data_IF_893382424014
#
_entry.id   IF_893382424014
#
_cell.length_a   1.000
_cell.length_b   1.000
_cell.length_c   1.000
_cell.angle_alpha   90.00
_cell.angle_beta   90.00
_cell.angle_gamma   90.00
#
_symmetry.space_group_name_H-M   'P 1'
#
loop_
_entity.id
_entity.type
_entity.pdbx_description
1 polymer ?
#
# COMPACT_ATOMS: atom_id res chain seq x y z
N UNK A 1 5.21 -9.38 16.09
CA UNK A 1 6.28 -8.20 14.93
C UNK A 1 5.66 -7.44 14.19
N UNK A 2 5.91 -5.84 14.89
CA UNK A 2 4.74 -4.83 13.80
C UNK A 2 5.38 -4.29 12.74
N UNK A 3 5.64 -4.91 11.99
CA UNK A 3 6.07 -4.76 10.51
C UNK A 3 5.95 -3.25 10.45
N UNK A 4 5.07 -2.11 10.38
CA UNK A 4 5.17 -1.14 10.35
C UNK A 4 5.39 -0.18 11.72
N UNK A 5 5.87 -0.54 12.53
CA UNK A 5 5.63 0.12 13.98
C UNK A 5 4.14 0.88 14.45
N UNK A 6 4.33 1.89 13.62
CA UNK A 6 3.15 2.88 13.73
C UNK A 6 2.67 3.17 12.86
N UNK A 7 0.88 3.10 12.91
CA UNK A 7 -0.01 3.59 11.54
C UNK A 7 0.34 5.28 11.47
N UNK A 8 0.00 5.46 9.97
CA UNK A 8 0.60 6.73 9.85
C UNK A 8 -0.93 7.43 10.47
N UNK A 9 -1.31 8.72 10.70
CA UNK A 9 -1.83 9.20 11.41
C UNK A 9 -3.45 9.51 10.00
N UNK A 10 -3.03 9.68 8.95
CA UNK A 10 -4.27 9.77 7.83
C UNK A 10 -4.94 7.88 7.86
N UNK A 11 -4.31 7.05 8.20
CA UNK A 11 -4.78 5.83 8.02
C UNK A 11 -5.66 5.54 9.05
N UNK A 12 -5.79 6.27 10.21
CA UNK A 12 -6.70 6.12 11.38
C UNK A 12 -8.16 7.26 11.19
N UNK A 13 -7.65 8.22 10.46
CA UNK A 13 -8.59 9.58 9.81
C UNK A 13 -9.93 8.44 9.25
N UNK A 14 -10.91 9.12 10.15
CA UNK A 14 -12.76 8.99 9.11
C UNK A 14 -12.74 9.38 8.18
N UNK A 15 -12.28 9.79 7.38
CA UNK A 15 -11.72 10.67 5.87
C UNK A 15 -11.54 9.27 4.86
N UNK A 16 -10.28 8.66 5.68
CA UNK A 16 -9.39 7.73 4.76
C UNK A 16 -10.64 6.66 5.25
N UNK A 17 -10.88 5.80 6.27
CA UNK A 17 -11.35 4.91 6.51
C UNK A 17 -12.85 4.81 5.59
N UNK A 18 -13.60 5.87 5.85
CA UNK A 18 -15.24 6.02 5.40
C UNK A 18 -14.63 5.91 3.85
N UNK A 19 -14.07 6.60 3.10
CA UNK A 19 -13.59 7.01 1.73
C UNK A 19 -13.41 5.38 1.13
N UNK A 20 -12.19 4.38 1.46
CA UNK A 20 -11.45 4.24 0.79
C UNK A 20 -12.42 2.71 0.78
N UNK A 21 -13.44 1.98 1.58
CA UNK A 21 -14.27 1.48 1.16
C UNK A 21 -15.56 1.45 0.56
N UNK A 22 -15.39 2.83 -0.27
CA UNK A 22 -16.28 3.67 -1.10
C UNK A 22 -15.82 3.90 -2.37
N UNK A 23 -14.74 4.58 -2.32
CA UNK A 23 -14.33 4.97 -3.38
C UNK A 23 -13.24 4.63 -3.55
N UNK A 24 -12.09 3.49 -3.76
CA UNK A 24 -10.44 2.82 -3.36
C UNK A 24 -10.21 3.88 -4.42
N UNK A 25 -10.47 3.63 -5.55
CA UNK A 25 -9.86 4.00 -6.55
C UNK A 25 -9.42 5.61 -6.79
N UNK A 26 -10.45 6.20 -6.29
CA UNK A 26 -10.06 7.76 -5.63
C UNK A 26 -9.04 7.99 -4.89
N UNK A 27 -8.99 7.46 -3.59
CA UNK A 27 -8.50 7.20 -2.44
C UNK A 27 -7.33 7.10 -3.02
N UNK A 28 -6.89 5.86 -3.76
CA UNK A 28 -5.58 5.41 -4.18
C UNK A 28 -5.15 7.03 -5.49
N UNK A 29 -5.63 7.67 -6.06
CA UNK A 29 -5.11 8.53 -7.08
C UNK A 29 -4.71 9.95 -6.18
N UNK A 30 -5.55 9.54 -4.89
CA UNK A 30 -5.07 10.70 -4.08
C UNK A 30 -3.44 10.65 -3.59
N UNK A 31 -2.95 9.37 -3.19
CA UNK A 31 -1.41 8.74 -2.84
C UNK A 31 -1.17 8.88 -4.21
N UNK A 32 -1.42 9.23 -5.48
CA UNK A 32 -0.71 9.09 -6.70
C UNK A 32 -0.81 7.70 -7.40
N UNK A 33 -1.62 6.96 -7.07
CA UNK A 33 -1.70 5.34 -7.64
C UNK A 33 -2.63 5.24 -8.59
N UNK A 34 -2.25 4.98 -9.61
CA UNK A 34 -3.04 4.75 -10.97
C UNK A 34 -3.12 3.66 -11.39
N UNK A 35 -4.07 2.84 -11.17
CA UNK A 35 -3.97 1.72 -11.46
C UNK A 35 -5.19 1.60 -12.81
N UNK A 36 -4.89 0.37 -13.31
CA UNK A 36 -5.37 0.14 -14.82
C UNK A 36 -7.34 -0.10 -14.35
N UNK A 37 -8.16 -0.06 -15.33
CA UNK A 37 -9.45 -0.04 -15.26
C UNK A 37 -10.21 -1.35 -14.61
N UNK A 38 -9.28 -2.12 -15.58
CA UNK A 38 -9.35 -3.81 -15.35
C UNK A 38 -8.77 -4.01 -13.85
N UNK A 39 -8.26 -3.49 -13.56
CA UNK A 39 -7.57 -4.03 -11.86
C UNK A 39 -8.50 -4.75 -11.04
N UNK A 40 -8.69 -5.63 -10.78
CA UNK A 40 -9.55 -5.74 -9.43
C UNK A 40 -8.94 -4.93 -8.34
N UNK A 41 -10.08 -4.16 -7.00
CA UNK A 41 -9.42 -3.64 -5.86
C UNK A 41 -10.10 -4.17 -4.77
N UNK A 42 -9.58 -5.04 -3.92
CA UNK A 42 -10.53 -5.29 -2.29
C UNK A 42 -9.73 -4.32 -1.21
N UNK A 43 -10.58 -3.89 -0.89
CA UNK A 43 -10.30 -3.30 0.63
C UNK A 43 -10.85 -4.54 2.06
N UNK A 44 -9.41 -4.86 2.66
CA UNK A 44 -9.52 -5.55 3.40
C UNK A 44 -9.70 -4.83 4.71
N UNK A 45 -11.02 -4.58 5.32
CA UNK A 45 -11.31 -3.70 6.65
C UNK A 45 -11.33 -4.64 7.63
N UNK A 46 -9.86 -4.28 8.59
CA UNK A 46 -9.24 -5.23 9.59
C UNK A 46 -10.05 -4.67 11.21
N UNK A 47 -11.12 -5.91 11.29
CA UNK A 47 -11.79 -6.45 12.14
C UNK A 47 -10.75 -6.87 13.51
N UNK A 48 -10.97 -6.66 14.52
CA UNK A 48 -9.78 -6.11 15.69
C UNK A 48 -8.69 -7.38 16.01
N UNK A 49 -8.78 -8.84 15.01
CA UNK A 49 -8.13 -9.36 15.42
C UNK A 49 -6.85 -10.34 14.55
N UNK A 50 -7.04 -9.68 13.42
CA UNK A 50 -6.28 -10.25 11.76
C UNK A 50 -5.40 -8.94 11.95
N UNK A 51 -4.31 -8.95 11.37
CA UNK A 51 -3.67 -7.89 10.78
C UNK A 51 -3.21 -8.30 9.04
N UNK A 52 -3.52 -7.57 8.20
CA UNK A 52 -3.22 -7.63 6.91
C UNK A 52 -1.96 -6.68 6.95
N UNK A 53 -1.11 -7.60 5.63
CA UNK A 53 0.00 -6.67 4.95
C UNK A 53 -0.16 -6.90 3.93
N UNK A 54 -0.28 -6.08 2.83
CA UNK A 54 -0.15 -6.16 1.43
C UNK A 54 1.60 -6.67 0.62
N UNK A 55 1.76 -7.29 0.46
CA UNK A 55 3.11 -7.81 -0.24
C UNK A 55 3.06 -7.42 -1.58
N UNK A 56 3.40 -6.56 -1.95
CA UNK A 56 3.47 -5.55 -3.32
C UNK A 56 4.35 -5.91 -4.28
N UNK A 57 3.66 -6.47 -5.59
CA UNK A 57 4.64 -6.95 -6.89
C UNK A 57 5.33 -6.28 -7.18
N UNK A 58 6.79 -7.52 -7.79
CA UNK A 58 7.84 -6.78 -7.75
C UNK A 58 8.16 -6.22 -9.39
N UNK A 59 8.04 -4.92 -9.67
CA UNK A 59 8.24 -4.62 -10.79
C UNK A 59 9.57 -5.22 -11.59
N UNK A 60 9.29 -5.25 -13.00
CA UNK A 60 10.60 -6.04 -13.68
C UNK A 60 12.25 -5.05 -14.16
N UNK A 61 12.15 -4.13 -13.72
CA UNK A 61 13.13 -3.16 -13.84
C UNK A 61 14.01 -2.59 -12.44
N UNK A 62 13.16 -4.04 -11.11
CA UNK A 62 13.76 -4.22 -10.37
C UNK A 62 14.55 -5.94 -10.09
N UNK A 63 14.23 -6.82 -11.09
CA UNK A 63 14.79 -8.18 -11.21
C UNK A 63 16.15 -7.96 -11.42
N UNK A 64 17.10 -8.78 -10.54
CA UNK A 64 18.24 -9.31 -10.23
C UNK A 64 18.47 -8.26 -9.05
N UNK A 65 18.54 -7.68 -8.31
CA UNK A 65 18.33 -6.36 -7.00
C UNK A 65 18.73 -7.58 -6.05
N UNK A 66 19.48 -7.68 -4.92
CA UNK A 66 19.91 -8.19 -3.50
C UNK A 66 18.94 -7.69 -2.76
N UNK A 67 18.67 -8.81 -2.28
CA UNK A 67 17.66 -8.74 -0.74
C UNK A 67 17.97 -7.10 -0.41
N UNK A 68 19.18 -6.55 0.04
CA UNK A 68 19.43 -5.45 0.13
C UNK A 68 19.11 -3.96 -0.24
N UNK A 69 18.90 -4.12 -1.75
CA UNK A 69 18.63 -3.26 -2.81
C UNK A 69 17.26 -3.32 -2.57
N UNK A 70 16.69 -4.26 -2.50
CA UNK A 70 14.90 -4.15 -2.66
C UNK A 70 14.54 -4.15 -1.60
N UNK A 71 14.94 -4.29 -0.09
CA UNK A 71 14.68 -3.42 0.81
C UNK A 71 14.33 -1.77 0.62
N UNK A 72 15.49 -1.33 0.12
CA UNK A 72 15.57 0.20 0.00
C UNK A 72 14.39 0.76 -1.06
N UNK A 73 13.29 -0.27 -1.63
CA UNK A 73 12.48 -0.09 -2.56
C UNK A 73 11.22 -0.13 -2.03
N UNK A 74 10.84 -0.92 -0.83
CA UNK A 74 9.79 -1.30 -0.66
C UNK A 74 9.29 -0.26 0.32
N UNK A 75 8.69 0.68 0.20
CA UNK A 75 7.90 1.60 1.42
C UNK A 75 6.77 1.30 2.20
N UNK A 76 6.62 1.82 3.22
CA UNK A 76 5.48 1.57 4.19
C UNK A 76 4.32 1.58 3.03
N UNK A 77 3.92 2.68 2.33
CA UNK A 77 2.51 3.09 1.79
C UNK A 77 2.34 1.88 0.52
N UNK A 78 3.72 1.06 -0.12
CA UNK A 78 3.46 0.07 -0.74
C UNK A 78 3.18 -1.44 -0.04
N UNK A 79 3.53 -1.54 1.73
CA UNK A 79 2.94 -2.21 2.07
C UNK A 79 1.77 -2.40 3.03
N UNK A 80 1.14 -0.92 3.01
CA UNK A 80 -0.44 -0.45 3.06
C UNK A 80 -1.34 -1.16 1.88
N UNK A 81 -0.62 -0.48 0.93
CA UNK A 81 -1.74 -1.20 -0.20
C UNK A 81 -1.82 0.79 -1.42
N UNK A 82 -1.36 1.81 -0.65
CA UNK A 82 -1.44 3.33 -0.90
C UNK A 82 -0.27 3.78 -1.77
N UNK A 83 0.92 2.59 -2.08
CA UNK A 83 1.95 2.64 -2.86
C UNK A 83 2.53 1.53 -3.79
N UNK A 84 3.27 1.97 -5.08
CA UNK A 84 3.64 1.03 -5.70
C UNK A 84 5.08 1.23 -5.19
N UNK A 85 5.86 0.06 -5.27
CA UNK A 85 7.09 -0.53 -4.94
C UNK A 85 7.89 0.52 -6.11
N UNK A 86 9.21 1.12 -5.99
CA UNK A 86 9.98 2.31 -6.73
C UNK A 86 10.83 3.02 -6.13
N UNK A 87 11.06 4.11 -6.84
CA UNK A 87 12.63 4.80 -6.13
C UNK A 87 11.48 5.96 -4.94
N UNK A 88 12.51 6.16 -3.96
CA UNK A 88 11.60 6.82 -3.00
C UNK A 88 11.69 8.16 -3.54
N UNK A 89 10.47 8.78 -3.22
CA UNK A 89 10.63 10.44 -3.37
C UNK A 89 10.94 10.81 -1.95
#
# INVERSE_FOLDING_TARGET
>A
MAITRHSPTWYKSDEYRSRVVREPRKCLSEFGVKLPENTNIRVWDSTAEIRYLVLPMLPDAFKGFSEQELVGIVSRDAMIGTGLIGPAK
#
